data_IF_977264796228
#
_entry.id   IF_977264796228
#
_cell.length_a   1.000
_cell.length_b   1.000
_cell.length_c   1.000
_cell.angle_alpha   90.00
_cell.angle_beta   90.00
_cell.angle_gamma   90.00
#
_symmetry.space_group_name_H-M   'P 1'
#
loop_
_entity.id
_entity.type
_entity.pdbx_description
1 polymer ?
#
# COMPACT_ATOMS: atom_id res chain seq x y z
N UNK A 1 6.83 27.12 -6.70
CA UNK A 1 5.33 27.76 -7.21
C UNK A 1 4.11 27.17 -7.22
N UNK A 2 4.11 25.87 -6.87
CA UNK A 2 2.58 24.99 -6.96
C UNK A 2 1.64 24.60 -6.10
N UNK A 3 1.45 25.20 -4.73
CA UNK A 3 0.66 25.21 -4.28
C UNK A 3 -0.64 26.01 -4.44
N UNK A 4 0.16 27.30 -4.65
CA UNK A 4 -0.89 28.15 -4.94
C UNK A 4 -2.18 27.81 -5.96
N UNK A 5 -1.62 27.27 -7.43
CA UNK A 5 -3.07 26.19 -8.23
C UNK A 5 -3.38 25.31 -7.56
N UNK A 6 -2.94 24.64 -6.97
CA UNK A 6 -3.84 23.44 -6.34
C UNK A 6 -5.26 24.03 -5.22
N UNK A 7 -4.97 25.05 -4.73
CA UNK A 7 -6.12 25.51 -4.25
C UNK A 7 -7.12 26.10 -5.13
N UNK A 8 -6.54 27.27 -5.85
CA UNK A 8 -7.34 27.62 -6.77
C UNK A 8 -8.45 26.70 -7.69
N UNK A 9 -7.54 25.60 -8.12
CA UNK A 9 -8.36 24.28 -9.10
C UNK A 9 -9.97 23.82 -7.68
N UNK A 10 -9.22 23.43 -6.70
CA UNK A 10 -9.81 23.03 -5.71
C UNK A 10 -11.56 23.72 -5.67
N UNK A 11 -10.86 25.06 -5.29
CA UNK A 11 -11.70 26.08 -5.26
C UNK A 11 -12.84 26.46 -5.89
N UNK A 12 -12.72 26.68 -7.47
CA UNK A 12 -13.41 26.23 -8.53
C UNK A 12 -13.92 24.91 -9.01
N UNK A 13 -13.65 23.63 -8.57
CA UNK A 13 -14.15 22.73 -9.05
C UNK A 13 -14.78 22.25 -7.49
N UNK A 14 -15.28 22.90 -6.72
CA UNK A 14 -15.54 22.42 -5.36
C UNK A 14 -15.00 20.77 -5.29
N UNK A 15 -14.08 21.05 -5.56
CA UNK A 15 -13.14 18.86 -4.95
C UNK A 15 -12.55 19.43 -3.37
N UNK A 16 -13.13 18.41 -2.71
CA UNK A 16 -12.08 17.89 -1.50
C UNK A 16 -10.81 17.51 -1.69
N UNK A 17 -11.08 17.16 -2.60
CA UNK A 17 -9.15 16.45 -3.01
C UNK A 17 -9.06 16.68 -4.33
N UNK A 18 -7.33 17.00 -4.60
CA UNK A 18 -6.85 17.24 -5.75
C UNK A 18 -5.91 16.42 -6.15
N UNK A 19 -5.90 15.71 -7.08
CA UNK A 19 -4.78 14.58 -8.03
C UNK A 19 -4.10 15.24 -8.88
N UNK A 20 -2.38 14.83 -8.19
CA UNK A 20 -1.48 15.49 -9.49
C UNK A 20 -0.64 14.80 -9.67
N UNK A 21 -0.46 14.66 -11.23
CA UNK A 21 0.91 13.49 -11.47
C UNK A 21 1.65 13.58 -12.38
N UNK A 22 2.62 12.71 -12.79
CA UNK A 22 3.10 12.62 -14.28
C UNK A 22 3.45 10.95 -14.52
N UNK A 23 3.63 10.52 -15.93
CA UNK A 23 4.27 9.91 -16.30
C UNK A 23 5.40 9.77 -16.54
N UNK A 24 7.25 9.46 -16.20
CA UNK A 24 7.88 10.23 -17.13
C UNK A 24 8.93 9.06 -17.63
N UNK A 25 9.49 8.80 -18.72
CA UNK A 25 9.86 7.68 -19.69
C UNK A 25 11.49 8.31 -19.57
N UNK A 26 12.26 7.46 -19.05
CA UNK A 26 13.96 7.81 -18.80
C UNK A 26 14.66 6.75 -18.82
N UNK A 27 15.65 6.13 -20.06
CA UNK A 27 16.57 5.02 -20.40
C UNK A 27 16.00 4.09 -20.42
N UNK A 28 14.48 4.16 -20.83
CA UNK A 28 14.07 2.74 -20.91
C UNK A 28 12.98 2.13 -20.27
N UNK A 29 12.73 2.58 -18.72
CA UNK A 29 12.33 2.71 -17.67
C UNK A 29 11.16 3.92 -18.00
N UNK A 30 10.50 4.04 -16.98
CA UNK A 30 9.21 4.43 -16.89
C UNK A 30 8.48 5.23 -15.54
N UNK A 31 8.75 5.71 -14.51
CA UNK A 31 7.89 6.25 -13.67
C UNK A 31 6.57 6.98 -13.42
N UNK A 32 6.33 6.78 -12.51
CA UNK A 32 4.53 6.80 -12.38
C UNK A 32 4.76 7.70 -10.37
N UNK A 33 4.59 9.02 -11.13
CA UNK A 33 4.50 9.93 -10.07
C UNK A 33 3.32 10.58 -9.58
N UNK A 34 2.70 10.41 -8.27
CA UNK A 34 1.70 11.06 -8.13
C UNK A 34 1.33 11.44 -6.57
N UNK A 35 0.62 12.56 -6.85
CA UNK A 35 0.30 13.38 -5.09
C UNK A 35 -1.00 13.27 -5.29
N UNK A 36 -1.54 13.91 -3.97
CA UNK A 36 -2.82 13.52 -3.55
C UNK A 36 -2.79 14.36 -2.83
N UNK A 37 -3.78 15.79 -3.52
CA UNK A 37 -3.90 17.12 -2.34
C UNK A 37 -5.58 17.11 -1.63
N UNK A 38 -5.49 17.08 -0.26
CA UNK A 38 -6.52 17.11 0.84
C UNK A 38 -6.76 18.28 1.31
N UNK A 39 -7.68 19.10 0.62
CA UNK A 39 -7.98 20.18 1.04
C UNK A 39 -8.83 20.85 2.59
N UNK A 40 -9.03 19.93 2.82
CA UNK A 40 -9.68 20.53 4.45
C UNK A 40 -8.64 20.36 5.47
N UNK A 41 -7.77 19.28 5.57
CA UNK A 41 -6.87 18.98 6.16
C UNK A 41 -5.58 19.58 5.98
N UNK A 42 -5.09 19.97 4.96
CA UNK A 42 -3.75 20.88 4.22
C UNK A 42 -2.66 19.71 4.00
N UNK A 43 -3.03 18.28 3.46
CA UNK A 43 -2.45 17.48 3.73
C UNK A 43 -1.81 16.75 2.27
N UNK A 44 -0.77 16.61 2.19
CA UNK A 44 -0.50 16.11 0.55
C UNK A 44 -0.04 14.70 0.83
N UNK A 45 -0.19 13.97 0.37
CA UNK A 45 0.14 12.53 0.35
C UNK A 45 0.65 12.11 -1.02
N UNK A 46 2.26 11.59 -1.03
CA UNK A 46 2.49 10.80 -2.37
C UNK A 46 2.57 9.67 -2.50
N UNK A 47 2.58 8.99 -3.76
CA UNK A 47 2.63 7.64 -4.31
C UNK A 47 3.00 7.30 -5.49
N UNK A 48 3.64 6.60 -5.84
CA UNK A 48 5.08 6.19 -6.08
C UNK A 48 4.97 4.62 -6.81
N UNK A 49 5.20 4.24 -8.52
CA UNK A 49 5.68 2.89 -8.83
C UNK A 49 6.56 3.41 -9.80
N UNK A 50 7.44 1.81 -10.30
CA UNK A 50 8.35 2.01 -11.59
C UNK A 50 8.24 0.99 -12.47
N UNK A 51 7.90 1.17 -13.65
CA UNK A 51 8.09 -0.06 -14.41
C UNK A 51 9.66 -0.28 -15.71
N UNK A 52 9.74 -1.17 -16.43
CA UNK A 52 10.99 -1.62 -16.77
C UNK A 52 10.24 -2.03 -18.70
N UNK A 53 8.94 -2.22 -18.24
CA UNK A 53 8.15 -2.71 -19.27
C UNK A 53 6.96 -1.48 -19.66
N UNK A 54 6.74 -1.31 -20.85
CA UNK A 54 5.43 -0.15 -21.33
C UNK A 54 4.07 -1.17 -21.19
N UNK A 55 4.27 -2.34 -21.26
CA UNK A 55 2.94 -3.42 -21.01
C UNK A 55 2.82 -3.51 -19.02
N UNK A 56 3.61 -3.30 -18.45
CA UNK A 56 2.97 -3.20 -17.37
C UNK A 56 2.68 -1.52 -16.61
N UNK A 57 2.53 -0.83 -17.50
CA UNK A 57 2.49 0.63 -16.45
C UNK A 57 0.71 1.10 -16.56
N UNK A 58 0.09 -0.09 -17.36
CA UNK A 58 -1.75 -0.07 -16.78
C UNK A 58 -1.55 -0.53 -15.28
N UNK A 59 -0.86 -1.79 -15.23
CA UNK A 59 -1.21 -2.58 -13.86
C UNK A 59 -0.56 -1.63 -12.89
N UNK A 60 0.91 -1.26 -12.63
CA UNK A 60 1.40 -0.39 -12.02
C UNK A 60 0.51 0.96 -11.72
N UNK A 61 -0.10 1.43 -12.65
CA UNK A 61 -1.17 2.50 -12.37
C UNK A 61 -2.29 1.93 -11.87
N UNK A 62 -3.07 1.12 -12.29
CA UNK A 62 -4.15 0.65 -10.93
C UNK A 62 -3.66 0.31 -9.96
N UNK A 63 -2.69 -0.34 -9.52
CA UNK A 63 -2.29 -0.68 -8.08
C UNK A 63 -2.24 0.68 -7.38
N UNK A 64 -1.30 1.73 -7.53
CA UNK A 64 -1.35 3.71 -7.33
C UNK A 64 -2.70 3.62 -6.91
N UNK A 65 -3.61 3.62 -8.15
CA UNK A 65 -5.45 3.92 -8.01
C UNK A 65 -6.30 3.45 -6.48
N UNK A 66 -5.58 1.73 -7.02
CA UNK A 66 -6.35 1.09 -5.55
C UNK A 66 -5.63 1.54 -3.99
N UNK A 67 -4.66 1.92 -3.67
CA UNK A 67 -3.56 2.12 -3.23
C UNK A 67 -4.34 3.21 -2.72
N UNK A 68 -4.99 4.43 -3.27
CA UNK A 68 -5.60 5.81 -2.69
C UNK A 68 -6.85 5.55 -2.85
N UNK A 69 -7.74 4.83 -3.31
CA UNK A 69 -8.65 4.40 -3.03
C UNK A 69 -8.91 3.85 -1.43
N UNK A 70 -7.79 2.83 -1.42
CA UNK A 70 -8.07 2.19 0.08
C UNK A 70 -7.73 3.11 1.47
N UNK A 71 -6.70 3.59 0.98
CA UNK A 71 -5.45 4.59 2.01
C UNK A 71 -6.54 5.97 2.75
N UNK A 72 -6.95 6.62 1.46
CA UNK A 72 -8.12 7.95 1.44
C UNK A 72 -9.06 7.77 1.38
N UNK A 73 -9.86 6.57 0.78
CA UNK A 73 -11.15 6.61 0.77
C UNK A 73 -11.84 5.90 1.70
N UNK A 74 -10.73 4.69 2.17
CA UNK A 74 -11.16 3.65 2.72
C UNK A 74 -12.18 2.53 2.15
N UNK A 75 -11.85 2.43 0.56
CA UNK A 75 -12.51 1.92 -0.20
C UNK A 75 -11.72 0.77 -1.03
N UNK A 76 -12.07 -0.43 -0.54
CA UNK A 76 -11.45 -1.76 -0.95
C UNK A 76 -11.72 -2.18 -2.81
N UNK A 77 -10.92 -2.53 -3.42
CA UNK A 77 -10.83 -2.72 -4.78
C UNK A 77 -10.65 -4.20 -5.18
N UNK A 78 -11.02 -4.28 -6.65
CA UNK A 78 -10.23 -5.93 -6.36
C UNK A 78 -9.32 -6.39 -7.06
N UNK A 79 -8.45 -4.46 -7.35
CA UNK A 79 -6.72 -4.74 -7.32
C UNK A 79 -6.16 -4.79 -6.04
N UNK A 80 -7.13 -3.57 -5.19
CA UNK A 80 -6.64 -4.05 -3.86
C UNK A 80 -6.49 -5.46 -3.06
N UNK A 81 -7.45 -6.54 -3.30
CA UNK A 81 -7.33 -7.49 -2.40
C UNK A 81 -6.51 -8.36 -3.15
N UNK A 82 -6.57 -8.10 -4.80
CA UNK A 82 -5.47 -9.30 -5.46
C UNK A 82 -3.72 -8.67 -5.14
N UNK A 83 -3.86 -7.44 -4.71
CA UNK A 83 -2.61 -7.16 -3.96
C UNK A 83 -1.93 -7.84 -2.39
N UNK A 84 -3.26 -7.89 -1.86
CA UNK A 84 -2.81 -8.68 -0.16
C UNK A 84 -2.98 -9.69 -0.25
N UNK A 85 -3.41 -10.29 -1.83
CA UNK A 85 -3.09 -11.82 -1.40
C UNK A 85 -1.93 -12.15 -2.25
N UNK A 86 -1.24 -11.71 -2.72
CA UNK A 86 0.09 -11.28 -3.07
C UNK A 86 1.05 -11.09 -1.90
N UNK A 87 0.79 -10.21 -1.61
CA UNK A 87 1.79 -9.83 -0.43
C UNK A 87 1.60 -11.04 0.61
N UNK A 88 0.28 -11.43 1.26
CA UNK A 88 0.27 -12.71 2.06
C UNK A 88 1.20 -14.01 1.64
N UNK A 89 0.69 -13.98 -0.23
CA UNK A 89 1.20 -15.41 -0.76
C UNK A 89 3.19 -15.14 -0.68
N UNK A 90 3.57 -13.86 -0.52
CA UNK A 90 4.83 -13.44 -0.50
C UNK A 90 5.55 -13.49 0.99
N UNK A 91 4.56 -13.44 1.99
CA UNK A 91 5.15 -13.48 3.10
C UNK A 91 5.28 -14.94 3.64
N UNK A 92 4.47 -15.67 3.25
CA UNK A 92 4.22 -17.29 3.88
C UNK A 92 5.31 -17.97 3.07
N UNK A 93 5.64 -17.49 1.64
CA UNK A 93 7.30 -17.85 0.90
C UNK A 93 8.38 -17.51 1.73
N UNK A 94 8.35 -16.53 2.23
CA UNK A 94 9.62 -16.03 2.93
C UNK A 94 9.33 -16.44 4.17
N UNK A 95 8.42 -16.85 5.28
CA UNK A 95 8.61 -17.66 6.12
C UNK A 95 8.81 -18.96 5.73
N UNK A 96 8.66 -19.62 5.08
CA UNK A 96 9.22 -21.03 4.46
C UNK A 96 10.51 -21.20 4.16
N UNK A 97 11.26 -19.95 3.78
CA UNK A 97 12.44 -20.29 3.24
C UNK A 97 13.98 -19.63 4.41
N UNK A 98 12.95 -19.01 5.29
CA UNK A 98 13.73 -18.65 6.55
C UNK A 98 13.06 -18.17 7.75
N UNK A 99 13.27 -19.54 8.79
CA UNK A 99 12.69 -19.81 9.95
C UNK A 99 12.84 -18.71 10.34
N UNK A 100 13.98 -17.48 11.04
CA UNK A 100 13.43 -16.46 11.56
C UNK A 100 12.58 -15.73 11.64
N UNK A 101 11.97 -15.76 10.41
CA UNK A 101 10.32 -15.14 10.12
C UNK A 101 9.30 -15.77 10.82
N UNK A 102 9.47 -16.58 11.77
CA UNK A 102 8.17 -17.67 12.51
C UNK A 102 8.19 -16.99 13.84
N UNK A 103 9.34 -16.02 14.00
CA UNK A 103 9.22 -15.49 15.21
C UNK A 103 8.86 -13.77 15.39
N UNK A 104 8.54 -13.08 14.15
CA UNK A 104 8.41 -11.94 13.85
C UNK A 104 6.38 -11.76 14.17
N UNK A 105 6.14 -13.35 13.80
CA UNK A 105 4.44 -13.07 14.05
C UNK A 105 3.80 -12.84 15.59
N UNK A 106 3.32 -11.80 15.79
CA UNK A 106 2.63 -11.27 16.71
C UNK A 106 2.13 -12.05 18.08
N UNK A 107 1.77 -13.39 17.08
CA UNK A 107 0.65 -14.53 17.82
C UNK A 107 1.34 -15.18 18.49
N UNK A 108 3.33 -15.23 18.59
CA UNK A 108 3.85 -16.38 19.59
C UNK A 108 3.60 -15.41 21.20
N UNK A 109 3.08 -13.60 21.24
CA UNK A 109 3.64 -13.47 22.16
C UNK A 109 2.53 -13.41 22.92
N UNK A 110 1.25 -14.12 22.49
CA UNK A 110 0.44 -14.18 23.57
C UNK A 110 0.27 -16.02 23.76
N UNK A 111 1.75 -16.53 23.29
CA UNK A 111 1.77 -17.94 23.83
C UNK A 111 2.84 -17.71 25.58
N UNK A 112 2.04 -16.48 26.31
CA UNK A 112 1.43 -16.71 28.07
C UNK A 112 -0.04 -17.10 28.82
N UNK A 113 -0.52 -17.15 27.49
CA UNK A 113 -2.09 -17.05 28.07
C UNK A 113 -3.05 -18.38 27.43
N UNK A 114 -1.86 -19.37 26.65
CA UNK A 114 -2.95 -20.28 26.21
C UNK A 114 -2.52 -21.68 27.48
N UNK A 115 -3.57 -22.33 27.18
CA UNK A 115 -3.23 -23.59 28.80
C UNK A 115 -3.05 -24.40 28.13
N UNK A 116 -2.28 -24.50 26.86
CA UNK A 116 -1.58 -26.04 26.58
C UNK A 116 -0.49 -26.17 26.72
N UNK A 117 0.66 -25.50 27.19
CA UNK A 117 1.71 -25.80 27.74
C UNK A 117 1.67 -26.50 29.42
N UNK A 118 0.82 -25.99 29.98
CA UNK A 118 0.61 -26.58 31.53
C UNK A 118 -0.10 -27.63 31.43
N UNK A 119 -0.35 -28.41 30.50
CA UNK A 119 -0.98 -29.84 30.05
C UNK A 119 0.46 -30.62 30.15
N UNK A 120 1.44 -30.53 29.57
CA UNK A 120 3.02 -30.94 29.39
C UNK A 120 3.01 -31.83 30.90
N UNK A 121 3.37 -31.15 31.97
CA UNK A 121 3.57 -30.98 33.10
C UNK A 121 3.09 -31.78 34.10
N UNK A 122 1.74 -32.18 33.58
CA UNK A 122 0.83 -33.61 34.57
C UNK A 122 1.23 -34.88 33.45
N UNK A 123 1.98 -34.87 32.47
CA UNK A 123 2.04 -36.70 31.64
C UNK A 123 3.28 -36.61 31.71
N UNK A 124 4.35 -36.07 32.64
CA UNK A 124 5.64 -36.38 32.53
C UNK A 124 6.20 -35.80 33.90
#
# INVERSE_FOLDING_TARGET
>A
KSGKGIREIARLTHSDFVLAGAITKLGGSFSIDVQVYDIENKRYMAFFDQSQKRGDLIDKTNRIAATINKKIFGRSTLTWEKMEQEQKADVEKQIRKNPEYMMKTPGWQDAEKSPGWKIWKYIF
#
